data_IF_432707861670
#
_entry.id   IF_432707861670
#
_cell.length_a   1.000
_cell.length_b   1.000
_cell.length_c   1.000
_cell.angle_alpha   90.00
_cell.angle_beta   90.00
_cell.angle_gamma   90.00
#
_symmetry.space_group_name_H-M   'P 1'
#
loop_
_entity.id
_entity.type
_entity.pdbx_description
1 polymer ?
#
# COMPACT_ATOMS: atom_id res chain seq x y z
N UNK A 1 4.04 -40.26 22.41
CA UNK A 1 5.05 -39.55 21.37
C UNK A 1 4.88 -39.86 19.81
N UNK A 2 4.12 -41.43 19.55
CA UNK A 2 4.27 -42.47 18.45
C UNK A 2 3.24 -42.08 17.24
N UNK A 3 2.13 -41.41 17.82
CA UNK A 3 0.76 -40.89 17.15
C UNK A 3 1.10 -39.81 16.29
N UNK A 4 1.68 -38.90 17.02
CA UNK A 4 2.32 -37.29 16.66
C UNK A 4 3.33 -37.16 15.26
N UNK A 5 4.06 -38.14 15.72
CA UNK A 5 4.79 -38.34 14.60
C UNK A 5 4.37 -39.04 12.90
N UNK A 6 3.11 -39.54 13.04
CA UNK A 6 2.58 -40.32 12.17
C UNK A 6 1.75 -39.29 11.46
N UNK A 7 0.95 -38.29 12.15
CA UNK A 7 0.31 -37.22 11.48
C UNK A 7 1.29 -36.36 10.76
N UNK A 8 2.41 -36.25 11.23
CA UNK A 8 3.52 -35.20 10.90
C UNK A 8 4.00 -35.91 9.12
N UNK A 9 4.07 -37.27 9.63
CA UNK A 9 4.59 -37.65 8.35
C UNK A 9 3.44 -37.78 7.30
N UNK A 10 2.09 -37.68 7.98
CA UNK A 10 0.89 -37.66 6.97
C UNK A 10 0.44 -36.44 6.00
N UNK A 11 0.74 -35.74 6.75
CA UNK A 11 0.89 -34.02 6.26
C UNK A 11 1.84 -33.87 5.76
N UNK A 12 3.28 -33.94 5.58
CA UNK A 12 3.86 -33.92 4.98
C UNK A 12 4.22 -34.83 3.49
N UNK A 13 3.48 -35.88 3.24
CA UNK A 13 2.99 -36.44 2.21
C UNK A 13 2.33 -35.83 1.43
N UNK A 14 1.13 -35.22 1.97
CA UNK A 14 -0.02 -34.80 1.49
C UNK A 14 0.29 -33.64 1.11
N UNK A 15 1.31 -33.14 1.81
CA UNK A 15 1.52 -31.33 1.17
C UNK A 15 2.50 -31.27 -0.16
N UNK A 16 3.26 -32.72 -0.16
CA UNK A 16 3.93 -32.73 -0.98
C UNK A 16 3.76 -33.07 -2.40
N UNK A 17 2.35 -34.51 -2.46
CA UNK A 17 1.59 -34.77 -3.35
C UNK A 17 1.14 -33.59 -4.25
N UNK A 18 0.37 -32.50 -3.10
CA UNK A 18 -0.40 -31.28 -3.72
C UNK A 18 0.44 -30.51 -4.41
N UNK A 19 2.14 -30.72 -4.41
CA UNK A 19 3.31 -29.36 -4.75
C UNK A 19 3.74 -30.24 -5.88
N UNK A 20 3.31 -31.52 -6.09
CA UNK A 20 3.87 -32.17 -7.09
C UNK A 20 2.62 -32.46 -8.70
N UNK A 21 1.50 -32.24 -7.59
CA UNK A 21 0.16 -32.53 -8.83
C UNK A 21 0.17 -30.41 -9.50
N UNK A 22 0.36 -29.94 -8.48
CA UNK A 22 0.40 -28.20 -8.83
C UNK A 22 1.69 -28.03 -9.98
N UNK A 23 2.86 -28.89 -9.80
CA UNK A 23 3.98 -28.58 -10.36
C UNK A 23 3.63 -29.36 -11.90
N UNK A 24 2.74 -30.72 -12.47
CA UNK A 24 2.13 -31.40 -13.33
C UNK A 24 1.40 -30.07 -14.07
N UNK A 25 0.83 -29.53 -13.06
CA UNK A 25 -0.39 -28.73 -14.18
C UNK A 25 0.52 -27.91 -14.30
N UNK A 26 1.28 -27.05 -13.79
CA UNK A 26 1.95 -26.10 -14.84
C UNK A 26 3.05 -26.57 -15.57
N UNK A 27 3.59 -27.66 -15.60
CA UNK A 27 4.16 -28.43 -16.43
C UNK A 27 3.22 -28.37 -17.97
N UNK A 28 1.96 -29.11 -17.53
CA UNK A 28 1.28 -29.51 -18.83
C UNK A 28 0.47 -28.20 -19.20
N UNK A 29 0.78 -26.57 -18.48
CA UNK A 29 -0.29 -25.59 -19.28
C UNK A 29 0.81 -24.91 -20.24
N UNK A 30 2.52 -25.08 -19.41
CA UNK A 30 3.57 -24.58 -20.28
C UNK A 30 4.12 -25.84 -21.81
N UNK A 31 3.22 -26.82 -21.23
CA UNK A 31 3.33 -27.89 -22.73
C UNK A 31 2.43 -27.59 -23.71
N UNK A 32 1.11 -27.01 -23.39
CA UNK A 32 -0.01 -26.58 -24.68
C UNK A 32 0.05 -25.75 -25.06
N UNK A 33 1.33 -24.27 -24.36
CA UNK A 33 1.53 -23.10 -25.41
C UNK A 33 2.60 -23.83 -26.15
N UNK A 34 3.54 -25.25 -25.88
CA UNK A 34 4.85 -25.06 -26.81
C UNK A 34 4.55 -26.49 -28.29
N UNK A 35 3.28 -26.60 -28.08
CA UNK A 35 3.09 -27.70 -29.16
C UNK A 35 2.21 -26.98 -30.11
N UNK A 36 3.03 -25.84 -30.94
CA UNK A 36 2.10 -25.55 -32.25
C UNK A 36 2.44 -26.01 -33.24
N UNK A 37 3.70 -26.76 -33.03
CA UNK A 37 4.23 -27.94 -34.34
C UNK A 37 3.90 -28.87 -33.81
N UNK A 38 4.17 -30.01 -34.68
CA UNK A 38 4.30 -31.54 -34.65
C UNK A 38 5.51 -32.25 -34.31
N UNK A 39 6.34 -31.64 -34.74
CA UNK A 39 7.93 -31.93 -34.36
C UNK A 39 8.74 -30.85 -34.49
N UNK A 40 9.98 -30.93 -33.62
CA UNK A 40 11.10 -30.18 -33.58
C UNK A 40 11.58 -29.57 -35.27
N UNK A 41 11.68 -30.44 -36.11
CA UNK A 41 12.08 -30.62 -36.98
C UNK A 41 11.26 -29.54 -37.93
N UNK A 42 10.08 -29.65 -38.09
CA UNK A 42 8.92 -28.85 -38.71
C UNK A 42 9.54 -27.49 -37.96
N UNK A 43 9.33 -27.25 -36.85
CA UNK A 43 9.62 -26.01 -36.12
C UNK A 43 10.86 -25.18 -36.36
N UNK A 44 11.96 -25.95 -36.81
CA UNK A 44 13.27 -25.52 -37.17
C UNK A 44 13.14 -25.00 -38.69
N UNK A 45 12.56 -25.90 -39.64
CA UNK A 45 12.43 -25.62 -41.14
C UNK A 45 11.27 -24.50 -41.34
N UNK A 46 9.99 -24.15 -40.34
CA UNK A 46 9.26 -23.30 -40.20
C UNK A 46 10.42 -21.93 -40.12
N UNK A 47 11.07 -21.63 -38.87
CA UNK A 47 12.22 -20.59 -38.45
C UNK A 47 13.22 -20.21 -39.46
N UNK A 48 13.48 -21.26 -40.04
CA UNK A 48 14.33 -20.73 -41.33
C UNK A 48 13.85 -20.60 -42.14
N UNK A 49 12.87 -20.41 -42.72
CA UNK A 49 11.93 -20.08 -44.31
C UNK A 49 11.54 -18.73 -43.37
N UNK A 50 11.06 -18.37 -42.28
CA UNK A 50 10.81 -17.01 -41.79
C UNK A 50 12.43 -15.76 -41.57
N UNK A 51 13.61 -16.72 -41.70
CA UNK A 51 14.75 -15.82 -41.17
C UNK A 51 15.09 -15.54 -42.67
N UNK A 52 15.03 -16.39 -43.70
CA UNK A 52 15.28 -15.90 -45.25
C UNK A 52 14.09 -15.12 -45.68
N UNK A 53 12.85 -15.09 -45.36
CA UNK A 53 11.86 -13.57 -45.74
C UNK A 53 11.95 -12.18 -44.76
N UNK A 54 12.97 -12.54 -43.50
CA UNK A 54 13.28 -11.12 -43.12
C UNK A 54 14.19 -10.85 -43.56
N UNK A 55 14.44 -9.32 -43.62
CA UNK A 55 15.23 -7.94 -43.89
C UNK A 55 16.81 -9.13 -43.56
N UNK A 56 18.08 -8.59 -44.17
CA UNK A 56 18.96 -9.24 -43.44
C UNK A 56 19.79 -8.32 -42.30
N UNK A 57 19.25 -7.38 -42.47
CA UNK A 57 19.91 -5.81 -41.02
C UNK A 57 19.00 -5.95 -39.86
N UNK A 58 19.53 -5.89 -38.82
CA UNK A 58 19.03 -6.61 -37.72
C UNK A 58 17.71 -5.27 -37.10
N UNK A 59 18.17 -3.84 -37.31
CA UNK A 59 17.55 -2.79 -37.12
C UNK A 59 16.30 -2.70 -37.81
N UNK A 60 16.21 -3.11 -39.25
CA UNK A 60 15.38 -3.91 -40.59
C UNK A 60 14.45 -4.47 -39.91
N UNK A 61 14.90 -5.54 -39.31
CA UNK A 61 13.63 -6.34 -38.85
C UNK A 61 13.04 -6.36 -38.34
N UNK A 62 13.78 -5.38 -36.64
CA UNK A 62 13.38 -5.04 -35.63
C UNK A 62 12.01 -3.90 -36.22
N UNK A 63 12.19 -2.72 -37.50
CA UNK A 63 11.45 -1.51 -37.55
C UNK A 63 10.30 -2.58 -38.25
N UNK A 64 10.14 -3.26 -39.03
CA UNK A 64 9.40 -4.04 -40.03
C UNK A 64 8.48 -5.47 -38.70
N UNK A 65 9.00 -6.03 -37.89
CA UNK A 65 8.20 -6.67 -36.89
C UNK A 65 7.87 -5.66 -36.07
N UNK A 66 8.24 -4.44 -35.46
CA UNK A 66 7.34 -3.22 -34.85
C UNK A 66 5.94 -3.11 -35.60
N UNK A 67 6.10 -2.38 -37.22
CA UNK A 67 4.98 -2.19 -37.61
C UNK A 67 4.14 -3.25 -37.96
N UNK A 68 4.52 -4.39 -38.29
CA UNK A 68 3.51 -5.50 -38.47
C UNK A 68 2.79 -5.56 -36.78
N UNK A 69 3.65 -5.81 -35.81
CA UNK A 69 2.57 -6.14 -34.52
C UNK A 69 1.93 -4.63 -34.22
N UNK A 70 2.01 -3.58 -34.36
CA UNK A 70 1.15 -2.41 -34.57
C UNK A 70 -0.01 -2.15 -35.65
N UNK A 71 -0.04 -3.16 -35.97
CA UNK A 71 -1.39 -3.61 -36.70
C UNK A 71 -2.57 -4.29 -36.15
N UNK A 72 -3.31 -3.50 -35.63
CA UNK A 72 -4.39 -4.07 -34.98
C UNK A 72 -5.50 -4.62 -35.66
N UNK A 73 -5.21 -4.64 -37.19
CA UNK A 73 -6.10 -5.54 -38.45
C UNK A 73 -5.93 -6.41 -38.64
N UNK A 74 -4.49 -7.17 -38.63
CA UNK A 74 -4.10 -8.18 -38.46
C UNK A 74 -5.29 -9.21 -37.67
N UNK A 75 -5.36 -10.63 -37.85
CA UNK A 75 -6.08 -11.43 -36.93
C UNK A 75 -4.96 -12.04 -36.33
N UNK A 76 -3.61 -12.25 -36.51
CA UNK A 76 -2.55 -12.68 -36.17
C UNK A 76 -2.41 -11.76 -34.70
N UNK A 77 -2.37 -10.72 -34.98
CA UNK A 77 -2.11 -9.56 -33.67
C UNK A 77 -3.44 -9.87 -32.77
N UNK A 78 -4.41 -9.68 -33.38
CA UNK A 78 -5.50 -10.15 -32.25
C UNK A 78 -5.27 -11.72 -31.50
N UNK A 79 -4.90 -12.45 -32.23
CA UNK A 79 -4.86 -13.86 -31.37
C UNK A 79 -3.43 -13.24 -30.80
N UNK A 80 -2.55 -12.94 -31.18
CA UNK A 80 -1.68 -12.65 -30.01
C UNK A 80 -1.62 -11.90 -28.74
N UNK A 81 -2.99 -10.54 -28.75
CA UNK A 81 -3.18 -9.77 -28.01
C UNK A 81 -4.06 -11.03 -27.05
N UNK A 82 -5.18 -11.82 -28.09
CA UNK A 82 -5.91 -12.86 -26.62
C UNK A 82 -4.92 -13.65 -25.77
N UNK A 83 -4.11 -13.65 -26.16
CA UNK A 83 -3.36 -14.86 -25.54
C UNK A 83 -1.92 -13.73 -24.78
N UNK A 84 -2.57 -13.10 -24.49
CA UNK A 84 -1.49 -11.99 -23.45
C UNK A 84 0.02 -11.68 -24.12
N UNK A 85 0.31 -12.21 -24.81
CA UNK A 85 1.61 -12.07 -25.44
C UNK A 85 2.24 -10.32 -25.93
N UNK A 86 1.05 -9.82 -26.52
CA UNK A 86 1.14 -8.48 -26.75
C UNK A 86 0.51 -7.77 -25.87
N UNK A 87 0.61 -7.00 -25.87
CA UNK A 87 -0.06 -5.60 -25.04
C UNK A 87 -1.43 -5.05 -25.84
N UNK A 88 -2.48 -5.30 -25.27
CA UNK A 88 -3.74 -4.56 -26.00
C UNK A 88 -3.27 -3.36 -26.23
N UNK A 89 -4.31 -2.27 -26.87
CA UNK A 89 -3.72 -1.08 -27.22
C UNK A 89 -4.49 -0.05 -26.22
N UNK A 90 -5.47 -0.79 -25.40
CA UNK A 90 -6.31 0.20 -23.66
C UNK A 90 -4.62 -0.14 -22.41
N UNK A 91 -4.20 -1.24 -22.70
CA UNK A 91 -2.78 -1.71 -21.70
C UNK A 91 -1.69 -0.39 -22.55
N UNK A 92 -1.64 -0.68 -23.43
CA UNK A 92 -0.48 0.30 -23.90
C UNK A 92 -0.87 1.98 -23.39
N UNK A 93 -1.86 2.42 -23.58
CA UNK A 93 -2.37 3.42 -22.95
C UNK A 93 -2.39 3.99 -21.11
N UNK A 94 -3.08 2.81 -21.16
CA UNK A 94 -2.67 2.44 -19.07
C UNK A 94 -1.14 2.47 -18.84
N UNK A 95 -0.67 2.15 -19.79
CA UNK A 95 1.12 1.85 -19.19
C UNK A 95 1.65 3.33 -19.46
N UNK A 96 1.31 3.86 -20.56
CA UNK A 96 1.62 5.38 -20.46
C UNK A 96 1.52 6.54 -19.57
N UNK A 97 -0.02 6.24 -19.02
CA UNK A 97 -0.73 7.37 -18.23
C UNK A 97 0.29 6.90 -16.91
N UNK A 98 0.06 5.53 -16.31
CA UNK A 98 0.49 4.71 -15.42
C UNK A 98 2.16 5.81 -15.29
N UNK A 99 2.86 5.61 -16.46
CA UNK A 99 4.53 5.77 -16.18
C UNK A 99 4.52 7.39 -16.42
N UNK A 100 3.81 7.89 -16.60
CA UNK A 100 3.75 9.72 -16.60
C UNK A 100 3.12 10.00 -15.28
N UNK A 101 2.13 9.31 -14.66
CA UNK A 101 1.97 9.73 -13.07
C UNK A 101 3.41 8.80 -12.38
N UNK A 102 3.89 8.32 -12.61
CA UNK A 102 5.13 7.79 -11.65
C UNK A 102 6.31 8.82 -12.42
N UNK A 103 6.34 9.13 -13.27
CA UNK A 103 7.36 10.52 -13.05
C UNK A 103 6.92 12.03 -12.49
N UNK A 104 5.48 12.46 -12.67
CA UNK A 104 5.32 13.12 -11.95
C UNK A 104 5.22 13.14 -10.28
N UNK A 105 5.30 11.83 -10.01
CA UNK A 105 5.12 11.73 -8.51
C UNK A 105 6.66 11.72 -7.79
N UNK A 106 8.00 11.49 -9.41
CA UNK A 106 8.99 11.42 -8.95
C UNK A 106 9.64 12.83 -8.58
N UNK A 107 9.00 13.53 -9.59
CA UNK A 107 9.38 15.34 -9.31
C UNK A 107 9.20 15.64 -8.22
N UNK A 108 7.86 15.59 -7.95
CA UNK A 108 6.90 15.98 -6.75
C UNK A 108 8.13 15.94 -5.23
N UNK A 109 8.48 14.32 -5.51
CA UNK A 109 9.43 13.53 -4.48
C UNK A 109 10.81 14.58 -4.09
N UNK A 110 11.47 14.28 -5.55
CA UNK A 110 12.74 15.22 -5.84
C UNK A 110 12.41 17.21 -5.39
N UNK A 111 11.85 17.45 -5.31
CA UNK A 111 11.10 19.13 -5.14
C UNK A 111 10.86 19.18 -3.50
N UNK A 112 10.41 17.75 -2.79
CA UNK A 112 10.50 17.75 -1.46
C UNK A 112 11.65 17.34 -1.05
N UNK A 113 12.88 17.25 -1.12
CA UNK A 113 13.80 16.43 -1.20
C UNK A 113 14.88 17.86 -1.27
N UNK A 114 15.10 18.22 -2.09
CA UNK A 114 15.57 19.98 -2.28
C UNK A 114 15.06 20.78 -1.18
N UNK A 115 13.74 21.01 -0.80
CA UNK A 115 13.36 21.66 0.21
C UNK A 115 13.79 21.66 1.62
N UNK A 116 14.21 20.45 1.91
CA UNK A 116 14.63 20.06 2.95
C UNK A 116 14.06 20.81 4.65
N UNK A 117 12.52 21.27 4.24
CA UNK A 117 11.61 21.75 5.43
C UNK A 117 10.97 20.66 6.18
N UNK A 118 10.39 20.80 7.63
CA UNK A 118 9.58 19.89 7.72
C UNK A 118 8.41 19.79 7.66
N UNK A 119 7.55 20.57 6.64
CA UNK A 119 6.58 20.14 5.98
C UNK A 119 6.63 19.80 4.48
N UNK A 120 8.05 20.05 3.71
CA UNK A 120 8.19 18.99 2.90
C UNK A 120 8.36 17.38 3.53
N UNK A 121 8.58 17.56 4.58
CA UNK A 121 8.72 16.03 5.25
C UNK A 121 7.39 15.51 5.37
N UNK A 122 6.92 15.79 5.57
CA UNK A 122 5.24 15.55 5.95
C UNK A 122 4.48 15.68 4.97
N UNK A 123 4.50 16.32 3.60
CA UNK A 123 3.92 16.46 2.46
C UNK A 123 4.48 15.03 1.94
N UNK A 124 6.10 14.84 1.99
CA UNK A 124 6.22 13.20 1.73
C UNK A 124 6.11 12.28 2.14
N UNK A 125 5.78 12.24 3.70
CA UNK A 125 4.89 11.06 4.17
C UNK A 125 3.82 11.12 3.72
N UNK A 126 2.78 12.09 3.52
CA UNK A 126 1.65 11.57 3.31
C UNK A 126 1.67 11.09 1.72
N UNK A 127 2.18 11.68 0.31
CA UNK A 127 2.79 11.34 -0.34
C UNK A 127 2.59 9.83 -0.97
N UNK A 128 3.90 9.00 0.08
CA UNK A 128 4.36 7.74 -0.12
C UNK A 128 3.26 7.15 0.60
N UNK A 129 2.77 7.20 1.53
CA UNK A 129 1.66 6.90 2.35
C UNK A 129 -0.27 6.48 1.71
N UNK A 130 -0.13 7.45 0.30
CA UNK A 130 -1.35 8.09 -0.27
C UNK A 130 -0.79 6.48 -1.43
N UNK A 131 0.46 6.25 -2.21
CA UNK A 131 0.86 5.66 -3.57
C UNK A 131 1.17 3.92 -2.51
N UNK A 132 1.23 3.92 -1.28
CA UNK A 132 1.82 2.51 -0.87
C UNK A 132 0.47 1.83 0.40
N UNK A 133 -0.42 1.27 -1.21
CA UNK A 133 -1.60 0.71 -0.50
C UNK A 133 -1.36 -0.90 -0.29
N UNK A 134 -2.29 -1.03 -0.35
CA UNK A 134 -2.41 -3.03 0.26
C UNK A 134 -1.85 -3.72 -0.78
N UNK A 135 -2.12 -3.61 -2.32
CA UNK A 135 -1.26 -3.97 -3.17
C UNK A 135 -0.07 -4.13 -3.30
N UNK A 136 0.93 -3.07 -2.44
CA UNK A 136 1.96 -2.77 -2.69
C UNK A 136 2.36 -3.24 -1.13
N UNK A 137 1.85 -4.18 -0.43
CA UNK A 137 1.98 -5.07 0.63
C UNK A 137 3.00 -6.13 0.30
N UNK A 138 3.37 -6.93 -0.50
CA UNK A 138 4.08 -7.59 -1.19
C UNK A 138 5.43 -7.07 -1.44
N UNK A 139 6.34 -7.55 -1.11
CA UNK A 139 8.29 -7.68 -1.35
C UNK A 139 8.24 -6.87 -2.55
N UNK A 140 7.81 -7.75 -3.43
CA UNK A 140 8.43 -7.81 -4.77
C UNK A 140 7.86 -6.45 -5.05
N UNK A 141 6.51 -6.07 -5.31
CA UNK A 141 5.35 -4.50 -5.51
C UNK A 141 6.38 -3.54 -5.15
N UNK A 142 6.72 -3.73 -3.59
CA UNK A 142 7.44 -2.69 -3.01
C UNK A 142 8.94 -1.77 -3.64
N UNK A 143 9.46 -3.24 -3.77
CA UNK A 143 11.09 -3.32 -4.23
C UNK A 143 10.89 -2.50 -5.55
N UNK A 144 10.31 -3.19 -6.66
CA UNK A 144 9.76 -2.19 -7.86
C UNK A 144 9.02 -1.04 -7.37
N UNK A 145 8.30 -0.78 -6.97
CA UNK A 145 7.68 0.85 -6.60
C UNK A 145 8.89 1.47 -6.06
N UNK A 146 9.62 1.28 -5.08
CA UNK A 146 10.99 2.23 -4.58
C UNK A 146 12.12 2.70 -5.70
N UNK A 147 12.31 1.24 -6.63
CA UNK A 147 12.64 1.75 -7.87
C UNK A 147 12.56 2.48 -8.55
N UNK A 148 11.19 2.27 -8.92
CA UNK A 148 10.23 3.46 -10.13
C UNK A 148 10.35 5.02 -9.14
N UNK A 149 10.26 4.83 -7.92
CA UNK A 149 10.02 6.25 -7.54
C UNK A 149 11.34 6.72 -6.44
N UNK A 150 12.85 6.10 -7.23
CA UNK A 150 14.03 6.57 -6.60
C UNK A 150 14.08 6.67 -4.56
N UNK A 151 13.57 5.50 -4.07
CA UNK A 151 13.45 5.62 -2.90
C UNK A 151 14.18 4.52 -2.34
N UNK A 152 14.65 4.87 -0.60
CA UNK A 152 14.66 3.83 -0.60
C UNK A 152 13.56 2.52 0.09
N UNK A 153 13.61 1.19 -0.17
CA UNK A 153 12.35 0.39 0.41
C UNK A 153 11.69 0.56 1.87
N UNK A 154 12.52 0.78 2.49
CA UNK A 154 12.16 1.49 4.30
C UNK A 154 11.55 2.47 4.63
N UNK A 155 11.36 3.37 3.46
CA UNK A 155 10.37 4.63 3.29
C UNK A 155 9.15 4.29 2.54
N UNK A 156 9.00 3.21 1.54
CA UNK A 156 8.07 2.95 1.00
C UNK A 156 6.78 2.30 2.35
N UNK A 157 7.90 1.01 2.94
CA UNK A 157 7.39 0.28 3.50
C UNK A 157 6.66 1.27 5.01
N UNK A 158 7.46 2.51 5.44
CA UNK A 158 7.14 2.59 6.77
C UNK A 158 5.93 4.19 5.65
N UNK A 159 5.29 4.43 5.07
CA UNK A 159 3.97 4.90 4.05
C UNK A 159 2.92 4.04 4.10
N UNK A 160 3.65 2.68 4.01
CA UNK A 160 2.30 1.77 3.97
C UNK A 160 1.98 1.45 5.75
N UNK A 161 2.94 1.40 6.48
CA UNK A 161 2.50 1.17 8.20
C UNK A 161 1.66 2.70 8.27
N UNK A 162 1.88 3.73 7.79
CA UNK A 162 1.35 5.07 8.37
C UNK A 162 -0.29 4.81 7.42
N UNK A 163 0.00 4.35 6.21
CA UNK A 163 -1.47 4.23 5.69
C UNK A 163 -2.60 3.50 6.25
N UNK A 164 -1.93 2.04 6.51
CA UNK A 164 -1.94 1.00 7.46
C UNK A 164 -2.64 1.85 8.79
N UNK A 165 -2.24 2.01 9.39
CA UNK A 165 -2.25 3.39 10.57
C UNK A 165 -3.68 4.22 10.81
N UNK A 166 -3.82 4.88 9.74
CA UNK A 166 -4.57 5.74 9.41
C UNK A 166 -6.17 5.13 9.09
N UNK A 167 -5.65 3.84 8.53
CA UNK A 167 -6.78 3.55 7.59
C UNK A 167 -7.76 2.50 8.60
N UNK A 168 -6.80 1.64 9.86
CA UNK A 168 -7.14 0.62 10.50
C UNK A 168 -7.76 0.77 11.85
N UNK A 169 -6.97 2.62 12.28
CA UNK A 169 -7.59 2.72 13.52
C UNK A 169 -8.56 3.34 13.50
N UNK A 170 -9.60 2.22 14.61
CA UNK A 170 -10.88 2.75 15.21
C UNK A 170 -10.53 3.67 16.19
N UNK A 171 -9.42 4.31 16.46
CA UNK A 171 -9.38 5.56 17.38
C UNK A 171 -8.80 6.65 16.62
N UNK A 172 -9.53 7.10 15.30
CA UNK A 172 -8.71 8.61 15.01
C UNK A 172 -9.88 9.35 15.39
N UNK A 173 -10.70 8.95 16.31
CA UNK A 173 -11.59 10.17 17.16
C UNK A 173 -10.53 10.89 17.74
N UNK A 174 -10.25 12.49 18.15
CA UNK A 174 -9.43 13.21 18.82
C UNK A 174 -9.14 12.97 20.77
N UNK A 175 -10.60 11.69 20.78
CA UNK A 175 -10.44 12.05 22.33
C UNK A 175 -9.95 10.79 22.89
N UNK A 176 -9.21 9.53 22.45
CA UNK A 176 -9.02 8.75 23.35
C UNK A 176 -7.94 8.32 23.01
N UNK A 177 -6.22 9.02 23.46
CA UNK A 177 -5.23 7.81 23.27
C UNK A 177 -5.12 7.16 24.12
N UNK A 178 -5.57 5.29 24.08
CA UNK A 178 -5.16 5.07 24.53
C UNK A 178 -3.60 3.88 24.68
N UNK A 179 -3.14 4.12 23.23
CA UNK A 179 -2.24 3.41 22.96
C UNK A 179 -0.77 3.26 22.93
N UNK A 180 -0.38 4.13 23.81
CA UNK A 180 1.22 4.46 24.15
C UNK A 180 1.83 3.68 25.17
N UNK A 181 2.54 2.96 24.93
CA UNK A 181 3.12 2.04 25.74
C UNK A 181 3.58 2.72 27.24
N UNK A 182 2.87 2.60 28.21
CA UNK A 182 3.11 3.11 29.42
C UNK A 182 3.45 1.64 30.44
N UNK A 183 4.69 2.43 30.90
CA UNK A 183 5.36 1.51 32.21
C UNK A 183 4.28 0.71 33.09
N UNK A 184 4.80 -0.51 33.48
CA UNK A 184 4.42 -1.70 34.08
C UNK A 184 3.25 -1.18 35.19
N UNK A 185 3.88 -0.63 35.89
CA UNK A 185 2.92 0.40 37.29
C UNK A 185 1.71 1.49 36.82
N UNK A 186 1.84 1.65 35.55
CA UNK A 186 0.74 2.27 34.91
C UNK A 186 -0.86 1.90 35.47
N UNK A 187 -1.86 2.30 36.01
CA UNK A 187 -2.86 2.75 36.09
C UNK A 187 -3.72 1.78 35.03
N UNK A 188 -4.12 0.67 35.28
CA UNK A 188 -5.24 -0.10 34.28
C UNK A 188 -5.87 -0.12 33.70
N UNK A 189 -6.39 -0.20 32.34
CA UNK A 189 -7.48 0.99 31.10
C UNK A 189 -8.56 0.98 31.78
N UNK A 190 -8.92 -0.10 32.73
CA UNK A 190 -10.38 -0.45 33.46
C UNK A 190 -10.25 0.70 34.64
N UNK A 191 -9.56 0.45 35.31
CA UNK A 191 -9.30 1.84 36.51
C UNK A 191 -9.02 3.08 35.28
N UNK A 192 -8.38 3.66 34.52
CA UNK A 192 -8.49 4.79 33.94
C UNK A 192 -10.05 5.18 33.35
N UNK A 193 -11.12 3.90 32.96
CA UNK A 193 -12.09 4.19 32.37
C UNK A 193 -13.05 4.57 33.37
N UNK A 194 -13.16 3.86 34.62
CA UNK A 194 -13.71 4.30 35.98
C UNK A 194 -13.03 5.19 36.51
N UNK A 195 -12.04 5.99 36.18
CA UNK A 195 -11.99 7.55 36.69
C UNK A 195 -12.09 8.29 35.55
N UNK A 196 -12.26 8.32 34.46
CA UNK A 196 -12.89 9.21 33.50
C UNK A 196 -14.50 9.11 33.81
N UNK A 197 -15.56 8.16 34.08
CA UNK A 197 -16.69 7.98 33.86
C UNK A 197 -17.02 8.63 35.51
N UNK A 198 -16.44 8.11 36.54
CA UNK A 198 -16.68 9.34 37.59
C UNK A 198 -16.34 10.35 37.71
N UNK A 199 -15.60 11.15 36.75
CA UNK A 199 -15.21 12.66 36.38
C UNK A 199 -16.17 13.06 35.73
N UNK A 200 -17.36 12.14 34.65
CA UNK A 200 -18.22 12.48 34.07
C UNK A 200 -19.20 12.70 34.48
N UNK A 201 -19.49 11.95 35.66
CA UNK A 201 -20.94 11.88 36.31
C UNK A 201 -21.26 13.56 36.38
N UNK A 202 -22.91 14.27 36.35
CA UNK A 202 -23.29 14.95 36.32
C UNK A 202 -22.76 15.68 38.18
N UNK A 203 -22.02 17.29 38.20
CA UNK A 203 -21.83 17.34 39.88
C UNK A 203 -20.63 17.24 40.47
N UNK A 204 -19.87 15.86 40.02
CA UNK A 204 -18.35 15.90 40.11
C UNK A 204 -17.57 17.09 39.20
N UNK A 205 -17.56 16.97 38.17
CA UNK A 205 -16.60 17.92 37.17
C UNK A 205 -17.36 19.37 36.56
N UNK A 206 -18.68 19.27 37.28
CA UNK A 206 -19.01 20.61 36.58
C UNK A 206 -18.61 22.05 37.03
N UNK A 207 -18.35 22.57 35.54
CA UNK A 207 -17.72 24.12 36.01
C UNK A 207 -18.71 25.02 36.61
N UNK A 208 -18.32 25.86 37.74
CA UNK A 208 -18.79 27.14 38.48
C UNK A 208 -19.57 27.93 37.58
N UNK A 209 -20.11 27.32 35.98
CA UNK A 209 -21.07 28.66 35.65
C UNK A 209 -20.47 29.80 35.16
N UNK A 210 -19.25 29.82 35.22
CA UNK A 210 -18.18 30.86 34.98
C UNK A 210 -17.69 30.78 33.19
N UNK A 211 -17.67 32.31 32.55
CA UNK A 211 -17.38 32.41 30.95
C UNK A 211 -16.10 31.65 30.92
N UNK A 212 -15.18 31.28 31.84
CA UNK A 212 -13.84 31.22 31.71
C UNK A 212 -13.73 29.66 31.75
N UNK A 213 -14.71 28.66 32.17
CA UNK A 213 -15.02 27.64 32.36
C UNK A 213 -15.04 26.92 30.69
N UNK A 214 -15.13 27.43 29.54
CA UNK A 214 -15.61 27.78 28.46
C UNK A 214 -14.01 28.31 27.60
N UNK A 215 -13.97 26.89 27.21
CA UNK A 215 -12.04 27.57 26.69
C UNK A 215 -13.01 27.07 24.74
N UNK A 216 -12.28 27.88 23.92
CA UNK A 216 -12.40 27.99 22.64
C UNK A 216 -10.94 27.79 21.53
N UNK A 217 -11.33 26.46 21.12
CA UNK A 217 -9.89 26.24 20.29
C UNK A 217 -10.40 26.34 18.69
N UNK A 218 -9.87 27.25 17.89
CA UNK A 218 -9.45 27.29 16.68
C UNK A 218 -9.09 25.65 15.20
N UNK A 219 -10.20 25.06 14.80
CA UNK A 219 -10.41 23.99 13.99
C UNK A 219 -9.77 24.32 13.05
N UNK A 220 -10.19 26.02 12.33
CA UNK A 220 -9.86 25.99 11.21
C UNK A 220 -10.09 27.89 10.88
N UNK A 221 -9.82 28.04 9.70
CA UNK A 221 -10.28 29.34 8.88
C UNK A 221 -11.72 29.76 9.59
N UNK A 222 -11.55 30.95 10.42
CA UNK A 222 -13.14 31.74 11.37
C UNK A 222 -13.67 30.37 12.32
N UNK A 223 -13.26 29.26 12.28
CA UNK A 223 -14.15 27.93 12.77
C UNK A 223 -13.45 27.48 14.05
N UNK A 224 -14.53 27.61 15.02
CA UNK A 224 -14.07 27.47 16.46
C UNK A 224 -15.18 26.24 16.98
N UNK A 225 -14.15 25.37 17.94
CA UNK A 225 -14.83 24.92 18.75
C UNK A 225 -14.76 25.22 20.12
N UNK A 226 -15.85 25.41 20.74
CA UNK A 226 -15.94 25.23 22.44
C UNK A 226 -16.11 23.65 22.89
N UNK A 227 -15.24 23.57 24.08
CA UNK A 227 -15.67 22.68 24.97
C UNK A 227 -15.08 23.42 26.48
N UNK A 228 -15.68 22.26 27.86
CA UNK A 228 -15.79 22.90 29.20
C UNK A 228 -15.02 22.69 29.69
N UNK A 229 -14.08 23.69 30.00
CA UNK A 229 -12.37 22.85 31.13
C UNK A 229 -12.81 22.06 31.94
N UNK A 230 -12.18 20.45 32.19
CA UNK A 230 -12.60 20.51 33.35
C UNK A 230 -11.52 20.79 34.33
N UNK A 231 -11.46 20.69 35.77
CA UNK A 231 -10.79 20.89 36.81
C UNK A 231 -9.68 20.41 37.13
N UNK A 232 -9.71 18.77 35.97
CA UNK A 232 -7.90 18.26 35.75
C UNK A 232 -7.79 18.87 34.99
N UNK A 233 -7.64 20.46 34.00
CA UNK A 233 -7.11 20.57 32.68
C UNK A 233 -6.76 22.01 33.59
N UNK A 234 -7.43 22.31 34.94
CA UNK A 234 -6.79 23.76 35.86
C UNK A 234 -6.02 23.75 36.41
N UNK A 235 -5.24 24.70 36.51
CA UNK A 235 -3.81 24.20 37.69
C UNK A 235 -4.36 24.65 38.91
N UNK A 236 -3.87 24.51 39.63
CA UNK A 236 -3.74 24.62 41.59
C UNK A 236 -4.49 25.95 41.83
N UNK A 237 -3.67 27.19 41.36
CA UNK A 237 -3.84 28.33 40.97
C UNK A 237 -5.20 28.68 40.52
N UNK A 238 -5.31 28.66 39.72
CA UNK A 238 -7.08 28.73 38.77
C UNK A 238 -8.12 27.82 39.67
N UNK A 239 -7.72 27.24 40.26
CA UNK A 239 -8.95 26.39 40.88
C UNK A 239 -8.77 27.04 42.48
N UNK A 240 -7.71 27.50 43.19
CA UNK A 240 -8.09 28.71 44.10
C UNK A 240 -8.58 29.84 44.05
N UNK A 241 -8.35 30.68 42.88
CA UNK A 241 -8.98 31.39 42.45
C UNK A 241 -10.30 31.53 42.00
N UNK A 242 -10.74 30.18 41.19
CA UNK A 242 -12.13 29.93 41.31
C UNK A 242 -13.09 29.83 42.50
N UNK A 243 -12.19 29.76 44.03
CA UNK A 243 -12.97 29.38 45.15
C UNK A 243 -12.98 30.65 45.85
N UNK A 244 -12.37 31.58 45.75
CA UNK A 244 -12.01 32.80 46.42
C UNK A 244 -13.38 34.10 45.96
N UNK A 245 -13.02 34.00 44.42
CA UNK A 245 -14.06 34.79 43.31
C UNK A 245 -15.81 34.24 43.52
#
# INVERSE_FOLDING_TARGET
>A
MRRVKETERKRKYRKRKREENINDQRQNEDLNMRNTFENRTEKHRALKKLKLALTKSPDRRVTTMVAYLQNSNSPTVRKLQSSEVISSSEEIEEHKTSKALTEDLKTVIDNCKRKRSDDSLKTMNVIISSVSGEKISDNKCRKKLARKLGLPVRRVSRGHAIRTRILKSVKSSWTYKSNRKTRSDAITPDTKKRIYEFWCKPGISRPTGNKADIKRVRIGPKTYSSHMTHILEKTQTDVYLDFIG
#
